data_IF_441767697961
#
_entry.id   IF_441767697961
#
_cell.length_a   1.000
_cell.length_b   1.000
_cell.length_c   1.000
_cell.angle_alpha   90.00
_cell.angle_beta   90.00
_cell.angle_gamma   90.00
#
_symmetry.space_group_name_H-M   'P 1'
#
loop_
_entity.id
_entity.type
_entity.pdbx_description
1 polymer ?
#
# COMPACT_ATOMS: atom_id res chain seq x y z
N UNK A 1 -6.89 -61.53 -24.91
CA UNK A 1 -7.60 -60.09 -24.42
C UNK A 1 -6.27 -59.10 -23.86
N UNK A 2 -7.50 -57.89 -23.84
CA UNK A 2 -5.95 -56.70 -23.97
C UNK A 2 -6.95 -55.94 -22.63
N UNK A 3 -5.92 -56.09 -21.87
CA UNK A 3 -6.57 -55.56 -20.18
C UNK A 3 -6.71 -53.84 -20.45
N UNK A 4 -5.68 -53.53 -20.98
CA UNK A 4 -5.87 -51.91 -21.54
C UNK A 4 -6.66 -51.49 -22.08
N UNK A 5 -7.48 -52.21 -22.96
CA UNK A 5 -8.37 -51.42 -23.85
C UNK A 5 -9.72 -52.08 -23.50
N UNK A 6 -10.04 -52.83 -22.32
CA UNK A 6 -11.18 -53.42 -21.69
C UNK A 6 -11.68 -52.03 -20.80
N UNK A 7 -11.00 -51.40 -20.33
CA UNK A 7 -11.55 -50.30 -18.69
C UNK A 7 -11.03 -49.00 -19.02
N UNK A 8 -11.26 -47.99 -19.24
CA UNK A 8 -11.05 -46.64 -18.95
C UNK A 8 -9.74 -45.98 -18.21
N UNK A 9 -8.71 -45.99 -18.11
CA UNK A 9 -7.76 -45.68 -17.41
C UNK A 9 -7.63 -47.47 -16.12
N UNK A 10 -6.99 -47.97 -16.73
CA UNK A 10 -7.16 -49.19 -16.02
C UNK A 10 -6.01 -49.11 -14.69
N UNK A 11 -5.07 -48.25 -15.06
CA UNK A 11 -3.90 -47.48 -14.22
C UNK A 11 -4.28 -46.38 -13.37
N UNK A 12 -5.24 -46.02 -13.53
CA UNK A 12 -5.32 -44.81 -12.83
C UNK A 12 -5.38 -43.59 -13.47
N UNK A 13 -5.15 -42.18 -13.17
CA UNK A 13 -4.56 -40.93 -13.75
C UNK A 13 -3.09 -40.81 -13.68
N UNK A 14 -2.60 -40.20 -14.63
CA UNK A 14 -1.18 -40.20 -15.10
C UNK A 14 -0.27 -41.40 -14.99
N UNK A 15 -0.82 -42.42 -15.23
CA UNK A 15 -0.57 -44.14 -15.63
C UNK A 15 -0.56 -44.50 -17.22
N UNK A 16 0.30 -44.79 -17.50
CA UNK A 16 0.12 -45.57 -19.09
C UNK A 16 0.34 -47.30 -18.71
N UNK A 17 -0.75 -47.98 -19.21
CA UNK A 17 -0.77 -49.32 -19.01
C UNK A 17 -0.32 -50.00 -20.63
N UNK A 18 0.78 -51.49 -19.98
CA UNK A 18 1.24 -52.25 -20.91
C UNK A 18 0.70 -53.55 -20.84
N UNK A 19 0.18 -53.94 -21.86
CA UNK A 19 -0.44 -55.26 -21.83
C UNK A 19 0.47 -56.69 -21.91
N UNK A 20 0.69 -57.78 -21.06
CA UNK A 20 1.32 -58.76 -21.66
C UNK A 20 0.54 -59.86 -21.70
N UNK A 21 0.95 -61.14 -22.25
CA UNK A 21 0.41 -62.53 -22.10
C UNK A 21 0.38 -62.77 -21.17
N UNK A 22 -1.38 -62.88 -20.58
CA UNK A 22 -2.09 -63.37 -19.56
C UNK A 22 -1.86 -62.23 -18.25
N UNK A 23 -1.31 -60.78 -18.60
CA UNK A 23 -1.54 -59.94 -17.48
C UNK A 23 -1.09 -58.70 -18.12
N UNK A 24 -1.23 -57.51 -17.40
CA UNK A 24 -0.81 -55.95 -17.71
C UNK A 24 -0.34 -55.54 -16.64
N UNK A 25 0.37 -54.19 -16.89
CA UNK A 25 1.26 -53.50 -15.48
C UNK A 25 1.21 -52.00 -16.21
N UNK A 26 1.33 -51.07 -14.95
CA UNK A 26 1.33 -50.03 -15.14
C UNK A 26 2.94 -48.73 -14.99
N UNK A 27 2.72 -48.40 -15.63
CA UNK A 27 3.88 -46.97 -15.36
C UNK A 27 3.85 -45.92 -15.24
N UNK A 28 3.96 -45.31 -14.23
CA UNK A 28 3.33 -43.55 -14.02
C UNK A 28 3.96 -42.68 -15.48
N UNK A 29 3.24 -41.97 -16.04
CA UNK A 29 4.11 -41.03 -17.39
C UNK A 29 5.26 -40.22 -16.46
N UNK A 30 5.90 -39.63 -17.13
CA UNK A 30 7.35 -38.45 -16.61
C UNK A 30 5.85 -37.34 -15.90
N UNK A 31 7.16 -37.41 -15.06
CA UNK A 31 6.94 -36.19 -14.18
C UNK A 31 5.92 -36.65 -12.57
N UNK A 32 5.71 -38.50 -12.89
CA UNK A 32 4.95 -38.81 -11.59
C UNK A 32 5.65 -40.19 -11.08
N UNK A 33 5.46 -40.64 -10.10
CA UNK A 33 5.90 -41.71 -9.56
C UNK A 33 5.33 -42.60 -9.00
N UNK A 34 5.43 -43.69 -8.67
CA UNK A 34 4.58 -44.88 -7.96
C UNK A 34 4.73 -44.37 -6.63
N UNK A 35 3.54 -44.75 -5.97
CA UNK A 35 3.30 -44.25 -4.36
C UNK A 35 4.26 -45.32 -3.39
N UNK A 36 4.68 -46.27 -4.33
CA UNK A 36 5.70 -47.42 -3.64
C UNK A 36 6.99 -47.42 -4.06
N UNK A 37 7.02 -46.66 -5.11
CA UNK A 37 8.45 -46.18 -5.25
C UNK A 37 8.90 -47.01 -6.47
N UNK A 38 7.74 -48.42 -7.68
CA UNK A 38 8.19 -49.36 -8.39
C UNK A 38 7.96 -48.52 -9.49
N UNK A 39 8.98 -48.91 -10.53
CA UNK A 39 8.75 -48.57 -12.14
C UNK A 39 7.83 -48.83 -12.54
N UNK A 40 7.39 -50.17 -12.42
CA UNK A 40 6.02 -50.65 -12.66
C UNK A 40 5.22 -51.27 -11.74
N UNK A 41 3.70 -51.08 -11.32
CA UNK A 41 3.16 -51.58 -10.50
C UNK A 41 1.85 -52.16 -11.28
N UNK A 42 1.18 -53.29 -9.96
CA UNK A 42 0.02 -54.12 -11.01
C UNK A 42 -1.44 -53.05 -10.16
N UNK A 43 -2.43 -53.09 -11.32
CA UNK A 43 -3.22 -52.07 -10.54
C UNK A 43 -4.33 -52.67 -10.09
N UNK A 44 -4.96 -51.97 -9.42
CA UNK A 44 -5.87 -52.55 -8.01
C UNK A 44 -4.78 -52.49 -6.82
N UNK A 45 -3.63 -52.87 -6.58
CA UNK A 45 -2.67 -52.93 -5.36
C UNK A 45 -2.75 -51.64 -4.08
N UNK A 46 -3.24 -50.93 -4.57
CA UNK A 46 -3.36 -49.92 -3.92
C UNK A 46 -2.51 -48.83 -4.54
N UNK A 47 -1.79 -48.61 -5.04
CA UNK A 47 -0.62 -47.97 -6.03
C UNK A 47 -1.03 -47.16 -6.80
N UNK A 48 -0.51 -45.84 -6.71
CA UNK A 48 -1.10 -44.39 -7.07
C UNK A 48 0.35 -44.21 -7.99
N UNK A 49 0.30 -43.36 -9.01
CA UNK A 49 0.86 -42.34 -9.30
C UNK A 49 0.95 -40.97 -8.96
N UNK A 50 2.00 -40.82 -8.28
CA UNK A 50 2.11 -39.44 -7.37
C UNK A 50 2.67 -38.83 -7.68
N UNK A 51 2.94 -36.89 -7.95
CA UNK A 51 3.85 -36.11 -8.45
C UNK A 51 5.30 -36.24 -7.91
N UNK A 52 6.13 -36.04 -9.10
CA UNK A 52 7.74 -36.10 -8.54
C UNK A 52 7.60 -34.33 -7.59
N UNK A 53 8.01 -33.96 -7.00
CA UNK A 53 8.49 -32.21 -6.28
C UNK A 53 9.85 -32.49 -7.07
N UNK A 54 10.60 -32.09 -8.39
CA UNK A 54 11.36 -31.49 -8.39
C UNK A 54 11.89 -30.39 -7.59
N UNK A 55 11.45 -29.03 -6.98
CA UNK A 55 12.02 -28.61 -6.20
C UNK A 55 12.74 -29.41 -5.27
N UNK A 56 12.36 -30.05 -4.49
CA UNK A 56 12.81 -30.72 -3.27
C UNK A 56 14.62 -30.91 -3.68
N UNK A 57 14.51 -31.33 -4.48
CA UNK A 57 16.47 -32.10 -4.77
C UNK A 57 17.11 -31.86 -5.58
N UNK A 58 16.49 -30.84 -6.91
CA UNK A 58 17.02 -30.99 -8.84
C UNK A 58 16.39 -29.31 -9.00
N UNK A 59 15.77 -28.68 -7.71
CA UNK A 59 15.31 -27.03 -8.40
C UNK A 59 15.58 -26.24 -8.29
N UNK A 60 16.78 -26.33 -7.03
CA UNK A 60 17.91 -24.54 -7.74
C UNK A 60 18.97 -25.25 -8.56
N UNK A 61 19.40 -26.54 -9.04
CA UNK A 61 20.28 -27.04 -10.13
C UNK A 61 19.57 -26.10 -11.74
N UNK A 62 18.30 -27.29 -11.50
CA UNK A 62 17.27 -27.23 -12.93
C UNK A 62 17.29 -25.69 -13.26
N UNK A 63 16.94 -24.80 -12.31
CA UNK A 63 16.20 -23.67 -12.66
C UNK A 63 17.78 -22.65 -12.69
N UNK A 64 18.73 -22.66 -12.55
CA UNK A 64 19.78 -22.21 -12.49
C UNK A 64 19.99 -21.32 -11.38
N UNK A 65 21.35 -20.77 -11.25
CA UNK A 65 21.62 -19.45 -10.43
C UNK A 65 20.61 -18.39 -10.01
N UNK A 66 20.34 -17.68 -9.33
CA UNK A 66 19.41 -16.80 -8.71
C UNK A 66 17.64 -16.98 -9.32
N UNK A 67 17.52 -18.21 -9.84
CA UNK A 67 15.70 -18.88 -9.88
C UNK A 67 15.28 -19.20 -8.91
N UNK A 68 14.10 -19.07 -8.92
CA UNK A 68 13.01 -19.54 -7.66
C UNK A 68 12.46 -20.73 -8.48
N UNK A 69 12.41 -22.43 -8.11
CA UNK A 69 11.62 -22.96 -8.35
C UNK A 69 10.24 -23.26 -8.13
N UNK A 70 9.13 -23.17 -8.75
CA UNK A 70 7.83 -23.95 -8.45
C UNK A 70 6.99 -25.35 -9.01
N UNK A 71 7.02 -26.29 -8.08
CA UNK A 71 6.37 -27.52 -8.78
C UNK A 71 4.86 -27.23 -8.74
N UNK A 72 4.47 -27.91 -9.95
CA UNK A 72 3.62 -28.11 -10.48
C UNK A 72 3.31 -29.61 -10.77
N UNK A 73 1.79 -29.52 -11.49
CA UNK A 73 1.24 -31.40 -11.00
C UNK A 73 1.76 -31.76 -13.02
N UNK A 74 2.53 -32.63 -12.82
CA UNK A 74 3.75 -33.06 -13.95
C UNK A 74 4.71 -32.83 -14.38
N UNK A 75 5.62 -31.62 -13.62
CA UNK A 75 7.26 -30.86 -13.44
C UNK A 75 6.90 -29.54 -13.07
N UNK A 76 7.55 -28.82 -13.36
CA UNK A 76 7.97 -27.64 -12.61
C UNK A 76 8.34 -26.30 -13.54
N UNK A 77 7.99 -25.18 -12.99
CA UNK A 77 8.62 -23.80 -13.65
C UNK A 77 9.13 -23.35 -12.64
N UNK A 78 10.25 -22.28 -13.49
CA UNK A 78 11.41 -21.80 -12.92
C UNK A 78 10.90 -20.06 -13.01
N UNK A 79 11.09 -19.18 -11.99
CA UNK A 79 10.94 -17.59 -12.57
C UNK A 79 12.27 -17.57 -11.33
N UNK A 80 12.51 -15.66 -12.42
CA UNK A 80 14.10 -15.45 -11.20
C UNK A 80 12.92 -14.84 -9.70
N UNK A 81 14.30 -14.58 -9.20
CA UNK A 81 14.46 -14.03 -7.85
C UNK A 81 14.02 -12.76 -7.74
N UNK A 82 13.80 -12.31 -7.10
CA UNK A 82 13.76 -10.64 -6.50
C UNK A 82 15.33 -10.14 -6.91
N UNK A 83 15.44 -8.89 -8.12
CA UNK A 83 16.04 -8.27 -8.13
C UNK A 83 17.22 -8.91 -9.84
N UNK A 84 16.72 -9.84 -10.15
CA UNK A 84 17.05 -10.82 -11.70
C UNK A 84 15.74 -10.39 -12.43
N UNK A 85 16.22 -10.83 -13.77
CA UNK A 85 15.25 -10.96 -15.02
C UNK A 85 15.95 -12.13 -15.82
N UNK A 86 15.30 -13.06 -16.41
CA UNK A 86 15.10 -13.60 -17.59
C UNK A 86 15.83 -13.06 -18.57
N UNK A 87 16.84 -13.86 -19.34
CA UNK A 87 17.62 -13.21 -20.85
C UNK A 87 16.66 -13.51 -21.17
N UNK A 88 15.52 -13.91 -21.56
CA UNK A 88 14.71 -14.40 -22.32
C UNK A 88 13.14 -13.41 -22.41
N UNK A 89 13.06 -12.59 -21.33
CA UNK A 89 11.91 -11.84 -20.73
C UNK A 89 10.73 -12.20 -20.73
N UNK A 90 10.98 -14.00 -20.48
CA UNK A 90 9.63 -14.42 -20.00
C UNK A 90 9.75 -14.91 -18.35
N UNK A 91 8.47 -14.42 -18.10
CA UNK A 91 8.73 -14.22 -16.10
C UNK A 91 8.54 -15.58 -15.62
N UNK A 92 7.70 -16.73 -16.33
CA UNK A 92 8.27 -17.59 -16.21
C UNK A 92 8.67 -18.55 -16.83
N UNK A 93 9.21 -19.70 -17.01
CA UNK A 93 10.50 -20.77 -18.23
C UNK A 93 10.32 -21.88 -17.51
N UNK A 94 10.67 -22.73 -18.30
CA UNK A 94 10.70 -24.04 -18.54
C UNK A 94 12.60 -24.41 -17.84
N UNK A 95 12.79 -25.90 -16.69
CA UNK A 95 14.26 -26.14 -16.66
C UNK A 95 14.93 -26.44 -17.88
N UNK A 96 16.06 -25.85 -17.45
CA UNK A 96 17.01 -26.02 -18.87
C UNK A 96 16.53 -25.69 -20.04
N UNK A 97 15.41 -24.79 -20.13
CA UNK A 97 15.28 -23.91 -21.78
C UNK A 97 16.14 -23.01 -22.43
N UNK A 98 16.95 -22.84 -21.57
CA UNK A 98 18.38 -22.20 -22.38
C UNK A 98 17.98 -20.21 -21.57
N UNK A 99 17.10 -20.24 -21.04
CA UNK A 99 16.95 -18.62 -20.05
C UNK A 99 17.71 -18.97 -19.02
N UNK A 100 18.21 -17.66 -18.55
CA UNK A 100 19.00 -17.24 -17.75
C UNK A 100 18.60 -16.25 -16.63
N UNK A 101 18.72 -16.08 -15.46
CA UNK A 101 18.47 -14.73 -14.44
C UNK A 101 19.88 -14.00 -14.40
N UNK A 102 19.36 -12.82 -15.05
CA UNK A 102 20.85 -11.90 -15.13
C UNK A 102 20.24 -10.65 -14.27
N UNK A 103 21.42 -10.36 -13.23
CA UNK A 103 21.41 -8.90 -12.57
C UNK A 103 20.73 -7.94 -13.26
N UNK A 104 19.14 -7.49 -12.60
CA UNK A 104 18.34 -6.90 -13.68
C UNK A 104 19.13 -5.33 -13.39
N UNK A 105 19.75 -4.70 -14.29
CA UNK A 105 20.38 -3.20 -13.85
C UNK A 105 18.61 -2.16 -13.46
N UNK A 106 17.40 -2.47 -13.56
CA UNK A 106 16.47 -2.05 -13.02
C UNK A 106 16.05 -2.61 -11.88
N UNK A 107 16.60 -3.75 -10.88
CA UNK A 107 16.34 -3.97 -9.93
C UNK A 107 16.97 -2.66 -9.14
N UNK A 108 17.84 -1.87 -9.19
CA UNK A 108 17.80 -0.77 -8.45
C UNK A 108 17.66 1.06 -9.16
N UNK A 109 16.43 0.47 -10.12
CA UNK A 109 15.78 2.05 -10.74
C UNK A 109 15.57 2.93 -9.69
N UNK A 110 15.24 2.96 -8.94
CA UNK A 110 15.17 3.54 -7.50
C UNK A 110 16.62 4.93 -7.25
N UNK A 111 17.67 4.36 -7.96
CA UNK A 111 19.47 5.10 -7.59
C UNK A 111 19.49 6.10 -8.93
N UNK A 112 18.37 5.74 -9.94
CA UNK A 112 18.73 6.24 -11.08
C UNK A 112 17.10 7.14 -11.86
N UNK A 113 17.30 8.35 -12.08
CA UNK A 113 16.58 9.22 -12.37
C UNK A 113 15.64 9.04 -13.86
N UNK A 114 16.33 8.72 -14.40
CA UNK A 114 16.39 8.68 -15.71
C UNK A 114 15.13 7.03 -16.32
N UNK A 115 15.58 6.15 -15.16
CA UNK A 115 15.13 4.66 -14.90
C UNK A 115 13.75 5.38 -14.13
N UNK A 116 13.70 6.06 -13.32
CA UNK A 116 12.58 6.52 -12.33
C UNK A 116 11.48 7.32 -13.68
N UNK A 117 12.08 7.97 -14.43
CA UNK A 117 11.31 8.69 -15.29
C UNK A 117 10.31 8.32 -16.62
N UNK A 118 11.21 7.08 -16.67
CA UNK A 118 10.96 6.27 -17.74
C UNK A 118 9.69 5.59 -17.37
N UNK A 119 9.96 5.03 -15.76
CA UNK A 119 8.95 4.21 -15.27
C UNK A 119 7.45 4.79 -15.02
N UNK A 120 7.58 6.13 -14.48
CA UNK A 120 6.77 7.25 -14.21
C UNK A 120 5.76 7.25 -15.33
N UNK A 121 6.69 7.73 -16.88
CA UNK A 121 5.86 7.49 -18.04
C UNK A 121 5.08 6.59 -18.39
N UNK A 122 5.74 5.38 -18.32
CA UNK A 122 5.06 4.32 -18.90
C UNK A 122 3.70 4.13 -18.22
N UNK A 123 3.68 4.23 -16.71
CA UNK A 123 2.52 4.22 -15.80
C UNK A 123 1.66 4.98 -16.23
N UNK A 124 2.28 6.49 -16.27
CA UNK A 124 1.14 7.52 -16.19
C UNK A 124 0.27 7.25 -18.01
N UNK A 125 1.06 6.54 -19.10
CA UNK A 125 0.58 6.33 -20.59
C UNK A 125 -0.25 5.22 -19.86
N UNK A 126 -0.34 4.17 -19.31
CA UNK A 126 -0.81 3.21 -19.02
C UNK A 126 -2.42 3.85 -18.50
N UNK A 127 -2.24 5.08 -17.84
CA UNK A 127 -3.45 5.82 -16.95
C UNK A 127 -4.63 6.82 -18.00
N UNK A 128 -3.42 7.77 -18.49
CA UNK A 128 -3.92 8.75 -19.33
C UNK A 128 -4.67 8.74 -20.36
N UNK A 129 -5.27 7.37 -20.70
CA UNK A 129 -6.29 7.46 -21.86
C UNK A 129 -7.80 7.08 -21.01
N UNK A 130 -7.75 6.78 -19.91
CA UNK A 130 -8.75 6.53 -18.90
C UNK A 130 -9.11 7.74 -18.69
N UNK A 131 -11.31 7.83 -18.60
CA UNK A 131 -11.74 9.68 -18.39
C UNK A 131 -12.03 9.25 -17.36
N UNK A 132 -12.18 8.46 -16.78
CA UNK A 132 -13.07 8.61 -15.01
C UNK A 132 -11.96 8.59 -14.20
N UNK A 133 -12.55 9.84 -12.46
CA UNK A 133 -11.13 8.96 -11.24
C UNK A 133 -11.28 8.01 -10.89
N UNK A 134 -12.49 7.15 -11.27
CA UNK A 134 -12.48 5.89 -10.91
C UNK A 134 -12.10 4.23 -11.52
N UNK A 135 -11.84 4.98 -12.66
CA UNK A 135 -11.23 3.61 -13.61
C UNK A 135 -9.74 4.26 -13.12
N UNK A 136 -9.36 4.95 -13.42
CA UNK A 136 -7.90 5.47 -12.92
C UNK A 136 -7.58 4.37 -11.70
N UNK A 137 -8.52 4.64 -10.94
CA UNK A 137 -7.89 4.60 -9.13
C UNK A 137 -8.10 2.76 -9.39
N UNK A 138 -9.26 2.53 -9.98
CA UNK A 138 -9.09 0.52 -9.87
C UNK A 138 -7.58 0.03 -11.09
N UNK A 139 -6.75 0.97 -11.75
CA UNK A 139 -6.01 0.60 -12.69
C UNK A 139 -5.06 0.21 -11.56
N UNK A 140 -4.61 1.53 -10.86
CA UNK A 140 -3.55 1.90 -9.77
C UNK A 140 -3.81 1.18 -8.52
N UNK A 141 -4.93 0.67 -7.90
CA UNK A 141 -5.13 -0.36 -6.97
C UNK A 141 -4.81 -1.68 -7.81
N UNK A 142 -4.87 -2.40 -8.65
CA UNK A 142 -4.41 -3.25 -9.40
C UNK A 142 -3.39 -3.50 -9.80
N UNK A 143 -2.48 -2.40 -9.71
CA UNK A 143 -0.87 -2.74 -9.96
C UNK A 143 -0.71 -2.64 -8.69
N UNK A 144 -0.83 -2.25 -7.64
CA UNK A 144 -0.73 -2.21 -6.24
C UNK A 144 -1.20 -3.68 -5.32
N UNK A 145 -1.79 -4.38 -5.73
CA UNK A 145 -2.10 -5.18 -5.19
C UNK A 145 -1.06 -6.96 -4.65
N UNK A 146 -0.14 -6.60 -5.51
CA UNK A 146 1.05 -7.37 -5.76
C UNK A 146 2.36 -7.56 -5.39
N UNK A 147 3.39 -7.74 -4.88
CA UNK A 147 4.73 -7.97 -4.58
C UNK A 147 4.90 -6.38 -5.73
N UNK A 148 5.68 -5.29 -4.84
CA UNK A 148 6.19 -3.90 -5.60
C UNK A 148 7.56 -4.16 -5.23
N UNK A 149 8.32 -3.41 -6.57
CA UNK A 149 9.67 -2.85 -6.36
C UNK A 149 9.59 -1.55 -5.56
N UNK A 150 11.00 -0.67 -5.77
CA UNK A 150 10.88 0.34 -4.88
C UNK A 150 10.07 1.50 -5.70
N UNK A 151 11.08 1.09 -7.47
CA UNK A 151 9.90 2.10 -8.26
C UNK A 151 8.62 2.28 -8.55
N UNK A 152 8.23 0.98 -8.52
CA UNK A 152 6.36 0.57 -8.65
C UNK A 152 5.74 1.64 -7.37
N UNK A 153 6.39 1.94 -6.25
CA UNK A 153 5.89 2.93 -5.51
C UNK A 153 5.90 4.29 -5.46
N UNK A 154 7.35 4.48 -6.33
CA UNK A 154 7.53 5.94 -7.03
C UNK A 154 6.36 6.15 -8.03
N UNK A 155 6.63 5.29 -8.96
CA UNK A 155 5.56 5.87 -10.22
C UNK A 155 4.66 5.03 -10.03
N UNK A 156 3.45 4.49 -8.97
CA UNK A 156 2.12 4.93 -9.05
C UNK A 156 1.48 5.64 -7.80
N UNK A 157 2.48 5.89 -6.88
CA UNK A 157 2.16 7.18 -6.27
C UNK A 157 2.15 8.62 -7.19
N UNK A 158 2.88 8.64 -8.05
CA UNK A 158 2.69 9.58 -9.23
C UNK A 158 1.64 9.43 -9.73
N UNK A 159 1.32 8.42 -10.83
CA UNK A 159 -0.34 8.04 -11.34
C UNK A 159 -1.40 8.70 -10.57
N UNK A 160 -1.26 8.32 -8.67
CA UNK A 160 -2.48 8.61 -7.59
C UNK A 160 -2.26 10.09 -8.35
N UNK A 161 -1.35 10.82 -8.00
CA UNK A 161 -1.16 12.06 -7.83
C UNK A 161 -2.05 12.62 -9.09
N UNK A 162 -1.57 12.23 -10.51
CA UNK A 162 -1.87 12.41 -11.21
C UNK A 162 -3.33 11.95 -11.46
N UNK A 163 -4.08 11.38 -11.14
CA UNK A 163 -5.70 11.26 -11.06
C UNK A 163 -6.15 12.26 -9.97
N UNK A 164 -5.36 12.57 -9.00
CA UNK A 164 -5.99 13.73 -7.98
C UNK A 164 -6.64 14.77 -8.95
N UNK A 165 -5.38 14.98 -9.63
CA UNK A 165 -5.47 16.44 -10.57
C UNK A 165 -6.70 16.21 -11.77
N UNK A 166 -6.85 15.58 -12.22
CA UNK A 166 -7.94 14.76 -13.13
C UNK A 166 -9.13 15.34 -13.02
N UNK A 167 -9.35 14.84 -11.54
CA UNK A 167 -10.36 14.91 -10.67
C UNK A 167 -11.06 15.87 -10.14
N UNK A 168 -10.17 17.48 -10.50
CA UNK A 168 -10.07 18.69 -10.28
C UNK A 168 -11.50 18.87 -11.40
N UNK A 169 -10.97 18.18 -12.73
CA UNK A 169 -11.68 18.59 -14.33
C UNK A 169 -13.03 17.74 -14.21
N UNK A 170 -13.21 17.07 -13.35
CA UNK A 170 -14.30 15.86 -13.62
C UNK A 170 -15.40 16.27 -12.29
N UNK A 171 -16.71 17.21 -13.06
CA UNK A 171 -17.29 16.79 -11.76
C UNK A 171 -18.15 16.16 -11.59
N UNK A 172 -17.38 15.26 -10.36
CA UNK A 172 -17.91 13.93 -9.72
C UNK A 172 -19.70 14.09 -9.47
N UNK A 173 -20.34 13.47 -10.25
CA UNK A 173 -21.18 12.99 -10.76
C UNK A 173 -22.56 13.31 -9.42
N UNK A 174 -23.96 13.58 -9.61
CA UNK A 174 -24.95 13.42 -8.60
C UNK A 174 -24.68 12.30 -7.91
N UNK A 175 -24.28 11.18 -8.06
CA UNK A 175 -24.57 9.65 -7.86
C UNK A 175 -23.51 9.69 -6.82
N UNK A 176 -24.09 9.84 -5.58
CA UNK A 176 -23.51 9.09 -4.21
C UNK A 176 -23.26 7.96 -4.38
N UNK A 177 -23.93 6.93 -4.71
CA UNK A 177 -23.14 5.48 -4.97
C UNK A 177 -21.49 5.72 -5.45
N UNK A 178 -21.55 6.23 -6.46
CA UNK A 178 -20.26 6.10 -7.38
C UNK A 178 -19.11 6.87 -6.32
N UNK A 179 -19.58 7.63 -6.03
CA UNK A 179 -19.11 9.04 -5.16
C UNK A 179 -18.30 7.75 -4.00
N UNK A 180 -19.23 6.73 -3.28
CA UNK A 180 -18.83 6.39 -2.03
C UNK A 180 -18.22 5.11 -2.85
N UNK A 181 -17.77 4.39 -3.58
CA UNK A 181 -17.16 3.69 -4.72
C UNK A 181 -15.72 4.09 -4.70
N UNK A 182 -16.19 5.26 -5.03
CA UNK A 182 -14.55 5.78 -5.80
C UNK A 182 -13.71 5.96 -4.58
N UNK A 183 -14.13 6.12 -3.19
CA UNK A 183 -13.22 6.78 -1.65
C UNK A 183 -13.21 5.82 -1.19
N UNK A 184 -13.94 4.04 -1.39
CA UNK A 184 -13.32 2.73 -1.15
C UNK A 184 -12.04 2.61 -1.46
N UNK A 185 -12.21 2.60 -3.01
CA UNK A 185 -11.35 1.80 -4.14
C UNK A 185 -9.98 3.25 -3.63
N UNK A 186 -10.56 4.66 -3.33
CA UNK A 186 -9.12 4.99 -3.22
C UNK A 186 -8.50 4.38 -1.92
N UNK A 187 -9.19 4.53 -0.78
CA UNK A 187 -8.58 3.94 0.49
C UNK A 187 -8.04 2.51 0.49
N UNK A 188 -8.24 1.62 0.08
CA UNK A 188 -7.93 0.51 -0.68
C UNK A 188 -6.37 0.47 -1.61
N UNK A 189 -6.56 1.56 -2.51
CA UNK A 189 -5.55 1.44 -3.02
C UNK A 189 -4.44 2.12 -2.29
N UNK A 190 -4.64 3.43 -1.69
CA UNK A 190 -3.70 3.57 -0.47
C UNK A 190 -2.91 2.85 0.63
N UNK A 191 -3.98 2.04 1.15
CA UNK A 191 -3.80 0.79 1.73
C UNK A 191 -2.83 -0.23 1.85
N UNK A 192 -2.62 -0.01 0.25
CA UNK A 192 -1.96 -1.27 -0.23
C UNK A 192 -0.44 -0.78 -0.61
N UNK A 193 0.02 0.90 -0.02
CA UNK A 193 0.87 1.11 -0.13
C UNK A 193 2.09 0.94 1.28
N UNK A 194 0.47 0.83 2.54
CA UNK A 194 0.58 1.27 3.49
C UNK A 194 0.64 0.16 4.86
N UNK A 195 0.51 -1.10 3.72
CA UNK A 195 0.29 -2.34 4.50
C UNK A 195 1.66 -2.75 5.10
N UNK A 196 1.71 -3.59 6.17
CA UNK A 196 2.89 -3.59 7.17
C UNK A 196 4.40 -4.77 6.01
N UNK A 197 3.91 -5.30 5.16
CA UNK A 197 4.97 -6.49 4.37
C UNK A 197 5.48 -5.33 3.30
N UNK A 198 4.96 -4.10 3.32
CA UNK A 198 5.21 -3.17 2.08
C UNK A 198 6.11 -2.02 2.91
N UNK A 199 6.06 -2.19 4.06
CA UNK A 199 7.02 -1.05 4.70
C UNK A 199 8.74 -1.16 4.39
N UNK A 200 8.96 -2.61 4.11
CA UNK A 200 10.63 -2.92 3.53
C UNK A 200 10.83 -2.63 2.14
N UNK A 201 9.94 -2.62 1.24
CA UNK A 201 9.69 -1.22 0.06
C UNK A 201 10.48 -0.11 0.02
N UNK A 202 9.47 0.45 0.86
CA UNK A 202 9.54 2.07 1.30
C UNK A 202 11.22 2.12 1.95
N UNK A 203 11.46 1.11 2.94
CA UNK A 203 12.88 1.29 3.39
C UNK A 203 14.17 0.86 2.43
N UNK A 204 13.87 0.31 1.42
CA UNK A 204 14.63 0.12 0.17
C UNK A 204 14.77 1.74 -1.06
N UNK A 205 13.92 2.66 -0.73
CA UNK A 205 14.06 3.69 -1.31
C UNK A 205 14.92 4.78 -1.38
N UNK A 206 15.94 5.43 -1.86
CA UNK A 206 16.31 6.24 -1.25
C UNK A 206 15.84 7.28 -0.33
N UNK A 207 16.38 8.14 0.64
CA UNK A 207 15.50 8.77 1.71
C UNK A 207 14.75 10.16 0.84
N UNK A 208 15.37 11.07 0.23
CA UNK A 208 15.01 11.80 -0.61
C UNK A 208 13.51 11.46 -1.37
N UNK A 209 13.65 10.21 -2.36
CA UNK A 209 12.86 9.60 -2.45
C UNK A 209 11.87 9.24 -2.29
N UNK A 210 12.01 8.59 -0.88
CA UNK A 210 11.01 7.93 0.51
C UNK A 210 10.23 8.74 0.60
N UNK A 211 10.82 9.69 1.09
CA UNK A 211 10.57 11.07 1.98
C UNK A 211 9.19 11.83 1.16
N UNK A 212 9.54 11.91 -0.15
CA UNK A 212 8.95 13.01 -1.18
C UNK A 212 7.54 12.18 -1.85
N UNK A 213 7.92 10.67 -1.76
CA UNK A 213 6.98 9.62 -2.70
C UNK A 213 5.63 9.93 -1.48
N UNK A 214 6.59 9.46 -0.19
CA UNK A 214 5.35 9.33 0.95
C UNK A 214 4.26 10.72 1.39
N UNK A 215 4.88 11.93 1.05
CA UNK A 215 4.65 13.46 1.14
C UNK A 215 3.37 13.51 0.36
N UNK A 216 3.81 12.94 -1.18
CA UNK A 216 3.04 13.21 -2.16
C UNK A 216 1.63 11.88 -2.01
N UNK A 217 2.13 10.52 -1.92
CA UNK A 217 0.93 9.64 -0.97
C UNK A 217 -0.39 10.33 -0.35
N UNK A 218 -0.01 11.06 0.89
CA UNK A 218 -0.42 11.65 2.32
C UNK A 218 -1.16 12.95 1.53
N UNK A 219 -0.81 13.61 0.81
CA UNK A 219 -1.27 15.06 0.60
C UNK A 219 -2.06 14.43 -0.87
N UNK A 220 -2.13 13.24 -1.70
CA UNK A 220 -2.93 13.14 -3.03
C UNK A 220 -4.25 12.10 -2.39
N UNK A 221 -4.02 11.45 -1.47
CA UNK A 221 -5.05 10.62 -0.49
C UNK A 221 -5.78 11.96 0.12
N UNK A 222 -5.63 12.79 0.84
CA UNK A 222 -6.50 14.26 1.48
C UNK A 222 -6.97 14.74 0.15
N UNK A 223 -6.43 15.43 -0.85
CA UNK A 223 -6.71 15.87 -1.74
C UNK A 223 -7.80 15.37 -2.91
N UNK A 224 -7.35 14.48 -3.32
CA UNK A 224 -8.49 13.72 -4.00
C UNK A 224 -10.31 13.37 -3.06
N UNK A 225 -9.97 13.08 -1.07
CA UNK A 225 -10.82 13.10 -0.52
C UNK A 225 -11.90 14.19 -0.82
N UNK A 226 -11.02 15.24 -0.12
CA UNK A 226 -11.39 16.91 -0.26
C UNK A 226 -12.42 17.06 -1.94
N UNK A 227 -12.00 16.96 -2.76
CA UNK A 227 -12.34 17.25 -4.08
C UNK A 227 -13.72 16.41 -4.07
N UNK A 228 -14.21 15.03 -3.88
CA UNK A 228 -15.11 14.23 -3.88
C UNK A 228 -16.15 15.14 -2.66
N UNK A 229 -15.60 15.31 -1.49
CA UNK A 229 -16.18 15.85 -0.53
C UNK A 229 -17.24 17.29 -0.75
N UNK A 230 -16.57 17.98 -1.64
CA UNK A 230 -17.23 18.99 -2.03
C UNK A 230 -18.67 19.13 -2.62
N UNK A 231 -18.79 18.07 -3.25
CA UNK A 231 -20.29 17.82 -4.23
C UNK A 231 -21.17 17.36 -3.09
N UNK A 232 -21.10 16.95 -1.41
CA UNK A 232 -22.24 16.18 -0.96
C UNK A 232 -23.58 17.18 -0.89
N UNK A 233 -24.90 16.73 -1.15
CA UNK A 233 -25.66 18.04 -1.32
C UNK A 233 -26.70 18.33 0.49
N UNK A 234 -26.21 17.10 1.45
CA UNK A 234 -26.78 16.60 2.37
C UNK A 234 -25.84 16.52 3.03
N UNK A 235 -26.14 17.25 4.49
CA UNK A 235 -24.93 16.29 5.51
C UNK A 235 -25.02 14.64 5.89
N UNK A 236 -24.04 14.53 5.16
CA UNK A 236 -23.18 13.23 4.99
C UNK A 236 -22.14 12.91 6.40
N UNK A 237 -22.21 11.54 6.98
CA UNK A 237 -20.81 11.18 7.00
C UNK A 237 -20.83 9.63 6.64
N UNK A 238 -19.60 9.55 6.29
CA UNK A 238 -19.41 8.33 5.34
C UNK A 238 -17.71 8.26 6.13
N UNK A 239 -17.76 6.96 6.49
CA UNK A 239 -16.51 6.02 6.97
C UNK A 239 -16.03 4.90 5.44
N UNK A 240 -14.25 4.89 5.40
CA UNK A 240 -13.90 4.05 4.57
C UNK A 240 -12.50 3.43 5.17
N UNK A 241 -12.97 2.34 5.74
CA UNK A 241 -11.55 1.81 6.53
C UNK A 241 -11.12 0.87 5.66
N UNK A 242 -9.70 0.43 5.73
CA UNK A 242 -8.67 -0.55 5.64
C UNK A 242 -7.97 -1.24 6.63
N UNK A 243 -6.84 -2.30 6.76
CA UNK A 243 -6.26 -2.70 7.22
C UNK A 243 -5.43 -1.35 8.70
N UNK A 244 -4.43 -0.44 7.29
CA UNK A 244 -3.62 0.80 7.82
C UNK A 244 -3.97 2.23 7.76
N UNK A 245 -5.22 2.18 7.37
CA UNK A 245 -5.33 3.31 7.19
C UNK A 245 -7.19 3.64 6.64
N UNK A 246 -7.52 4.02 7.75
CA UNK A 246 -8.47 4.59 8.29
C UNK A 246 -9.61 6.54 7.81
N UNK A 247 -10.23 6.34 6.93
CA UNK A 247 -10.93 7.65 6.08
C UNK A 247 -12.30 7.96 7.10
N UNK A 248 -12.56 9.10 7.49
CA UNK A 248 -14.11 9.77 7.82
C UNK A 248 -14.06 10.84 7.35
N UNK A 249 -15.45 11.24 6.28
CA UNK A 249 -15.50 12.17 6.08
C UNK A 249 -17.31 13.27 7.08
N UNK A 250 -16.87 14.12 7.16
CA UNK A 250 -18.33 14.56 7.59
C UNK A 250 -18.72 16.43 6.42
N UNK A 251 -19.50 15.97 5.73
CA UNK A 251 -19.76 17.32 5.18
C UNK A 251 -21.58 17.42 5.71
N UNK A 252 -21.50 18.84 5.47
CA UNK A 252 -22.65 19.63 6.25
C UNK A 252 -22.39 21.06 5.42
N UNK A 253 -24.40 22.00 5.75
CA UNK A 253 -24.75 23.22 5.18
C UNK A 253 -24.18 23.76 6.34
N UNK A 254 -23.64 25.35 6.01
CA UNK A 254 -24.02 26.17 7.24
C UNK A 254 -24.88 26.67 8.70
N UNK A 255 -26.20 25.52 8.03
CA UNK A 255 -27.00 25.32 9.69
C UNK A 255 -26.45 24.74 10.57
N UNK A 256 -25.92 23.66 9.64
CA UNK A 256 -25.71 22.60 11.03
C UNK A 256 -24.44 22.93 11.62
N UNK A 257 -23.76 23.56 11.63
CA UNK A 257 -22.03 24.48 11.99
C UNK A 257 -22.62 24.64 13.42
N UNK A 258 -23.53 24.94 13.98
CA UNK A 258 -23.53 25.20 15.63
C UNK A 258 -24.11 23.57 16.25
N UNK A 259 -24.36 22.68 15.39
CA UNK A 259 -24.61 21.52 16.40
C UNK A 259 -23.48 20.38 15.81
N UNK A 260 -22.88 20.37 14.87
CA UNK A 260 -22.31 19.34 14.11
C UNK A 260 -20.20 19.55 14.86
N UNK A 261 -20.10 19.10 16.02
CA UNK A 261 -18.77 19.26 16.23
C UNK A 261 -18.31 17.78 15.69
N UNK A 262 -17.35 18.10 14.48
CA UNK A 262 -16.51 16.90 13.57
C UNK A 262 -15.29 16.27 14.52
N UNK A 263 -15.87 15.34 15.36
CA UNK A 263 -15.00 14.73 16.20
C UNK A 263 -15.01 12.60 15.42
N UNK A 264 -13.61 12.36 15.59
CA UNK A 264 -13.47 11.08 15.46
C UNK A 264 -12.24 9.57 16.71
N UNK A 265 -13.60 9.04 16.86
CA UNK A 265 -12.20 8.00 17.52
C UNK A 265 -12.23 6.74 17.09
N UNK A 266 -10.89 6.56 16.67
CA UNK A 266 -11.14 5.07 15.90
C UNK A 266 -9.23 4.50 16.62
N UNK A 267 -9.92 3.52 16.85
CA UNK A 267 -8.75 2.38 17.20
C UNK A 267 -7.62 3.37 19.06
N UNK A 268 -8.65 3.92 19.55
CA UNK A 268 -8.52 4.43 20.74
C UNK A 268 -6.87 5.73 20.61
N UNK A 269 -7.24 6.58 19.27
CA UNK A 269 -7.32 7.75 18.50
C UNK A 269 -7.92 8.51 18.58
N UNK A 270 -7.91 10.08 19.13
CA UNK A 270 -8.80 10.56 19.24
C UNK A 270 -8.89 12.09 18.66
N UNK A 271 -9.54 12.58 17.83
CA UNK A 271 -9.03 13.91 17.05
C UNK A 271 -10.50 14.93 16.92
N UNK A 272 -10.62 15.84 17.77
CA UNK A 272 -11.49 16.74 17.12
C UNK A 272 -11.29 18.10 16.67
N UNK A 273 -11.90 18.85 15.86
CA UNK A 273 -11.91 20.27 15.29
C UNK A 273 -12.68 20.86 15.81
N UNK A 274 -11.93 22.37 16.44
CA UNK A 274 -13.19 23.10 16.85
C UNK A 274 -12.75 24.63 15.78
N UNK A 275 -14.15 24.76 14.90
CA UNK A 275 -13.85 26.44 14.19
C UNK A 275 -14.15 27.71 15.46
N UNK A 276 -13.77 28.60 14.65
CA UNK A 276 -13.68 29.81 15.38
C UNK A 276 -15.28 29.82 15.72
N UNK A 277 -15.59 30.73 16.32
CA UNK A 277 -17.30 31.22 16.71
C UNK A 277 -17.00 32.69 15.31
N UNK A 278 -18.38 32.01 14.36
CA UNK A 278 -19.30 33.25 13.97
C UNK A 278 -20.04 33.75 13.75
N UNK A 279 -20.96 34.81 13.97
CA UNK A 279 -22.15 35.09 13.82
C UNK A 279 -22.66 35.31 12.19
N UNK A 280 -21.85 35.35 11.24
CA UNK A 280 -22.58 35.78 10.19
C UNK A 280 -22.59 34.53 9.59
N UNK A 281 -24.02 34.14 8.52
CA UNK A 281 -24.75 33.21 8.39
C UNK A 281 -24.83 33.39 6.84
N UNK A 282 -24.34 32.39 5.86
CA UNK A 282 -24.34 31.98 4.61
C UNK A 282 -25.40 30.97 4.29
N UNK A 283 -26.34 31.41 3.77
CA UNK A 283 -27.61 30.77 3.45
C UNK A 283 -27.21 28.96 2.28
N UNK A 284 -26.26 29.42 1.56
CA UNK A 284 -25.54 28.33 0.76
C UNK A 284 -24.87 27.78 1.11
N UNK A 285 -24.08 28.00 2.27
CA UNK A 285 -22.47 27.71 2.52
C UNK A 285 -22.39 26.27 2.67
N UNK A 286 -21.81 25.28 2.64
CA UNK A 286 -21.18 24.19 2.64
C UNK A 286 -19.62 23.91 3.33
N UNK A 287 -19.32 22.98 3.94
CA UNK A 287 -18.35 22.54 4.73
C UNK A 287 -18.22 21.39 4.74
N UNK A 288 -17.21 20.55 4.12
CA UNK A 288 -16.58 19.39 4.73
C UNK A 288 -15.10 19.30 5.36
N UNK A 289 -15.27 18.23 5.96
CA UNK A 289 -13.65 17.86 6.89
C UNK A 289 -13.28 16.23 7.04
N UNK A 290 -12.20 16.23 6.54
CA UNK A 290 -12.10 15.14 6.34
C UNK A 290 -11.08 14.88 7.50
N UNK A 291 -10.68 13.48 8.08
CA UNK A 291 -9.98 12.98 8.79
C UNK A 291 -9.38 11.61 7.98
N UNK A 292 -8.37 11.52 8.36
CA UNK A 292 -7.22 10.44 8.20
C UNK A 292 -6.69 9.53 8.92
N UNK A 293 -6.69 8.84 9.30
CA UNK A 293 -5.58 7.97 9.91
C UNK A 293 -4.98 6.99 9.73
N UNK A 294 -3.53 6.72 9.93
CA UNK A 294 -2.71 5.60 9.45
C UNK A 294 -1.66 5.39 10.45
N UNK A 295 -1.65 3.86 10.06
CA UNK A 295 -1.43 3.31 11.64
C UNK A 295 0.29 2.95 11.65
N UNK A 296 0.64 2.40 10.45
CA UNK A 296 2.11 1.97 10.32
C UNK A 296 3.04 2.37 9.62
N UNK A 297 3.18 4.15 9.48
CA UNK A 297 4.04 4.80 8.46
C UNK A 297 4.83 5.53 9.61
N UNK A 298 4.77 5.35 10.59
CA UNK A 298 5.70 6.90 11.73
C UNK A 298 7.14 6.15 11.40
N UNK A 299 7.78 4.87 11.19
CA UNK A 299 9.38 4.93 10.68
C UNK A 299 9.37 5.40 9.57
N UNK A 300 8.83 5.30 8.53
CA UNK A 300 8.51 6.03 7.24
C UNK A 300 9.24 7.41 7.18
N UNK A 301 8.85 8.46 8.32
CA UNK A 301 8.39 9.96 8.74
C UNK A 301 9.17 10.29 9.81
N UNK A 302 10.11 9.17 10.27
CA UNK A 302 11.01 9.24 11.03
C UNK A 302 12.02 9.83 11.06
N UNK A 303 13.17 10.87 11.52
CA UNK A 303 14.38 11.77 11.28
C UNK A 303 15.37 10.54 10.64
N UNK A 304 16.04 10.13 9.63
CA UNK A 304 17.10 9.61 9.72
C UNK A 304 18.21 11.13 9.25
N UNK A 305 19.69 10.45 10.39
CA UNK A 305 20.44 11.10 10.02
C UNK A 305 21.33 11.38 9.22
N UNK A 306 21.48 12.95 8.44
CA UNK A 306 22.42 13.46 7.44
C UNK A 306 21.00 14.02 6.30
N UNK A 307 20.70 15.40 6.55
CA UNK A 307 20.71 16.12 5.65
C UNK A 307 21.73 17.04 5.64
N UNK A 308 22.69 17.21 4.81
CA UNK A 308 24.42 17.80 4.64
C UNK A 308 24.07 19.26 5.54
N UNK A 309 24.46 19.61 6.54
CA UNK A 309 25.69 20.53 6.86
C UNK A 309 25.87 20.16 8.16
N UNK A 310 27.47 20.00 8.51
CA UNK A 310 27.97 19.95 9.44
C UNK A 310 27.73 21.38 10.55
N UNK A 311 26.59 21.31 11.20
CA UNK A 311 26.16 22.04 12.69
C UNK A 311 25.41 21.77 13.12
N UNK A 312 25.37 21.64 14.11
CA UNK A 312 24.19 20.99 15.33
C UNK A 312 24.20 19.39 15.50
N UNK A 313 24.13 19.09 16.45
CA UNK A 313 23.87 17.53 16.99
C UNK A 313 22.23 17.53 17.08
N UNK A 314 21.29 17.79 15.92
CA UNK A 314 20.37 16.98 15.79
C UNK A 314 19.84 15.88 16.28
N UNK A 315 18.88 15.86 17.79
CA UNK A 315 18.72 15.13 18.15
C UNK A 315 17.61 13.67 17.03
N UNK A 316 18.33 12.59 17.17
CA UNK A 316 17.14 11.60 16.67
C UNK A 316 15.64 11.70 16.74
N UNK A 317 14.42 12.32 16.22
CA UNK A 317 13.43 12.39 16.24
C UNK A 317 12.45 11.17 15.37
N UNK A 318 11.75 9.95 16.95
CA UNK A 318 11.18 8.83 16.26
C UNK A 318 9.84 9.34 16.34
N UNK A 319 8.94 9.19 15.30
CA UNK A 319 7.51 9.02 15.48
C UNK A 319 7.15 7.97 16.44
N UNK A 320 6.55 8.09 17.29
CA UNK A 320 6.32 7.06 18.46
C UNK A 320 4.72 6.85 18.43
N UNK A 321 3.74 7.36 17.64
CA UNK A 321 2.19 6.93 17.71
C UNK A 321 1.84 6.79 15.62
N UNK A 322 0.41 6.79 16.09
CA UNK A 322 0.43 6.34 14.38
C UNK A 322 -0.21 7.81 14.41
N UNK A 323 -0.30 8.27 12.92
CA UNK A 323 -0.41 9.82 11.83
C UNK A 323 -1.65 10.07 11.54
N UNK A 324 -2.32 11.67 12.21
CA UNK A 324 -3.80 11.41 11.82
C UNK A 324 -3.64 12.87 11.14
N UNK A 325 -4.32 12.50 10.22
CA UNK A 325 -4.62 14.24 9.38
C UNK A 325 -6.01 14.91 9.35
N UNK A 326 -6.05 16.16 9.51
CA UNK A 326 -7.37 16.83 9.21
C UNK A 326 -7.38 17.71 8.29
N UNK A 327 -8.25 17.42 6.94
CA UNK A 327 -8.23 18.83 6.03
C UNK A 327 -10.09 19.33 6.19
N UNK A 328 -9.89 20.59 5.60
CA UNK A 328 -11.18 21.24 5.40
C UNK A 328 -11.51 21.92 4.45
N UNK A 329 -12.46 22.04 3.65
CA UNK A 329 -12.86 22.10 2.96
C UNK A 329 -14.30 23.44 2.88
N UNK A 330 -14.60 24.20 2.79
CA UNK A 330 -15.58 25.45 3.12
C UNK A 330 -15.75 26.20 1.92
N UNK A 331 -17.16 26.46 1.29
CA UNK A 331 -17.65 27.13 0.04
C UNK A 331 -18.37 28.13 0.96
N UNK A 332 -18.24 29.32 1.07
CA UNK A 332 -17.23 30.46 0.62
C UNK A 332 -15.73 29.87 1.81
N UNK A 333 -14.71 29.72 1.60
CA UNK A 333 -13.58 29.25 2.33
C UNK A 333 -13.10 29.73 3.75
N UNK A 334 -14.43 31.18 3.87
CA UNK A 334 -13.80 31.79 5.25
C UNK A 334 -14.69 31.24 5.89
N UNK A 335 -15.85 30.71 5.33
CA UNK A 335 -16.70 29.73 5.75
C UNK A 335 -16.38 29.35 7.52
N UNK A 336 -15.70 28.15 7.13
CA UNK A 336 -15.22 27.28 8.16
C UNK A 336 -13.55 27.72 8.67
N UNK A 337 -13.21 28.49 9.47
CA UNK A 337 -12.17 28.86 9.84
C UNK A 337 -10.99 27.80 11.08
N UNK A 338 -10.02 27.38 11.25
CA UNK A 338 -9.78 26.72 12.46
C UNK A 338 -9.73 27.52 13.68
N UNK A 339 -9.73 27.46 14.86
CA UNK A 339 -9.48 27.87 16.43
C UNK A 339 -8.51 26.81 16.44
N UNK A 340 -8.81 25.48 16.64
CA UNK A 340 -7.94 25.02 17.27
C UNK A 340 -8.54 23.34 16.88
N UNK A 341 -6.96 22.31 16.80
CA UNK A 341 -7.39 21.11 16.83
C UNK A 341 -6.72 20.25 18.25
N UNK A 342 -7.72 19.52 18.48
CA UNK A 342 -7.15 18.70 19.95
C UNK A 342 -7.04 17.23 19.35
N UNK A 343 -6.16 16.48 19.84
CA UNK A 343 -5.93 15.05 19.31
C UNK A 343 -5.57 14.49 20.50
N UNK A 344 -5.95 13.10 21.08
CA UNK A 344 -5.05 12.09 21.91
C UNK A 344 -4.86 11.10 20.90
N UNK A 345 -3.44 10.59 20.86
CA UNK A 345 -2.66 9.31 20.40
C UNK A 345 -2.54 8.34 21.31
N UNK A 346 -2.46 6.99 21.17
CA UNK A 346 -1.56 5.82 22.07
C UNK A 346 -0.05 6.27 21.16
N UNK A 347 0.75 5.81 21.95
CA UNK A 347 1.79 6.16 22.03
C UNK A 347 2.53 4.71 22.59
N UNK A 348 3.37 4.49 22.16
CA UNK A 348 4.37 3.49 23.08
C UNK A 348 6.14 3.98 23.67
N UNK A 349 5.48 4.40 25.20
CA UNK A 349 6.38 4.40 26.09
C UNK A 349 7.60 4.03 25.88
N UNK A 350 8.89 4.21 25.75
CA UNK A 350 10.22 4.66 26.28
C UNK A 350 10.96 5.31 26.81
N UNK A 351 11.68 4.60 27.43
CA UNK A 351 12.27 5.24 28.46
C UNK A 351 13.03 6.01 28.52
N UNK A 352 13.51 7.65 29.42
CA UNK A 352 14.10 8.26 29.16
C UNK A 352 13.97 8.97 27.94
N UNK A 353 13.28 9.63 27.08
CA UNK A 353 12.76 10.64 26.01
C UNK A 353 12.01 11.62 25.79
N UNK A 354 12.34 13.05 25.67
CA UNK A 354 11.76 14.21 25.19
C UNK A 354 10.16 14.28 24.28
N UNK A 355 9.19 14.35 25.04
CA UNK A 355 7.82 13.94 24.27
C UNK A 355 7.58 15.41 23.15
N UNK A 356 7.31 15.15 21.61
CA UNK A 356 6.73 16.54 21.48
C UNK A 356 5.28 16.62 20.22
N UNK A 357 4.80 17.27 20.37
CA UNK A 357 3.23 16.88 19.43
C UNK A 357 3.98 17.84 18.53
N UNK A 358 3.65 17.45 17.12
CA UNK A 358 4.26 17.30 16.08
C UNK A 358 3.42 17.51 14.88
N UNK A 359 3.73 18.47 13.77
CA UNK A 359 2.80 18.13 12.48
C UNK A 359 4.00 18.07 11.07
N UNK A 360 3.42 17.81 10.18
CA UNK A 360 4.14 17.76 8.45
C UNK A 360 3.95 18.62 8.15
N UNK A 361 5.15 19.41 8.03
CA UNK A 361 5.04 20.85 7.54
C UNK A 361 5.90 20.63 6.10
N UNK A 362 5.01 21.07 5.59
CA UNK A 362 5.50 20.32 3.49
C UNK A 362 5.03 21.60 2.32
N UNK A 363 6.29 21.49 1.50
CA UNK A 363 5.72 22.17 0.42
C UNK A 363 4.94 21.59 -0.57
N UNK A 364 3.31 21.77 -1.01
CA UNK A 364 2.96 21.19 -1.91
C UNK A 364 3.36 21.16 -3.40
N UNK A 365 4.35 21.95 -3.67
CA UNK A 365 5.08 22.21 -4.95
C UNK A 365 5.87 21.21 -5.35
N UNK A 366 7.27 21.15 -3.83
CA UNK A 366 8.19 20.26 -4.36
C UNK A 366 7.53 18.34 -3.38
N UNK A 367 6.59 18.81 -2.53
CA UNK A 367 6.66 17.58 -1.90
C UNK A 367 7.84 17.53 -0.85
N UNK A 368 8.17 18.60 -0.44
CA UNK A 368 9.40 17.90 0.45
C UNK A 368 8.55 18.66 1.59
N UNK A 369 9.30 17.88 2.97
CA UNK A 369 8.49 18.65 4.08
C UNK A 369 9.26 17.57 5.20
N UNK A 370 8.90 18.01 6.60
CA UNK A 370 9.92 17.99 8.05
C UNK A 370 8.83 17.64 9.12
N UNK A 371 8.94 17.36 10.48
CA UNK A 371 8.34 17.79 11.38
C UNK A 371 8.75 18.73 12.18
N UNK A 372 7.69 19.82 12.75
CA UNK A 372 7.70 21.12 12.89
C UNK A 372 6.84 20.97 14.16
N UNK A 373 7.49 21.88 14.98
CA UNK A 373 6.35 21.73 16.59
C UNK A 373 5.73 23.03 16.80
N UNK A 374 6.26 24.02 16.44
CA UNK A 374 5.68 25.38 16.14
C UNK A 374 3.81 24.95 16.13
N UNK A 375 3.31 26.15 16.80
CA UNK A 375 1.86 25.95 16.85
C UNK A 375 1.12 24.96 17.40
N UNK A 376 1.91 23.51 17.59
CA UNK A 376 1.43 22.37 18.71
C UNK A 376 2.02 22.40 20.19
N UNK A 377 1.35 22.46 21.33
CA UNK A 377 1.23 22.38 22.98
C UNK A 377 0.90 21.05 23.15
N UNK A 378 1.80 20.46 24.28
CA UNK A 378 1.55 19.73 25.16
C UNK A 378 0.13 19.81 26.24
N UNK A 379 -0.94 19.62 26.04
CA UNK A 379 -1.83 19.46 26.95
C UNK A 379 -2.54 18.70 28.19
N UNK A 380 -2.08 16.90 27.42
CA UNK A 380 -1.83 16.55 28.64
C UNK A 380 -1.30 15.00 28.29
N UNK A 381 -0.51 14.12 29.21
CA UNK A 381 -0.40 13.31 28.99
C UNK A 381 -0.04 12.45 30.13
N UNK A 382 -0.15 11.11 30.20
CA UNK A 382 -0.40 9.64 31.04
C UNK A 382 0.47 8.52 30.22
N UNK A 383 0.92 7.20 30.48
CA UNK A 383 1.65 6.07 30.23
C UNK A 383 1.38 5.75 29.31
N UNK A 384 0.34 6.01 28.31
CA UNK A 384 -0.71 5.60 27.06
C UNK A 384 -0.73 6.32 26.13
N UNK A 385 -1.05 7.48 26.26
CA UNK A 385 -1.99 8.40 25.51
C UNK A 385 -1.22 9.82 26.01
N UNK A 386 -0.95 10.35 25.18
CA UNK A 386 -0.52 11.76 24.59
C UNK A 386 -1.78 12.67 23.87
N UNK A 387 -2.08 13.87 24.88
CA UNK A 387 -2.96 14.88 24.21
C UNK A 387 -2.36 16.39 24.05
N UNK A 388 -2.64 16.53 22.31
CA UNK A 388 -1.92 17.50 21.71
C UNK A 388 -2.71 18.78 21.27
N UNK A 389 -2.70 19.87 21.56
CA UNK A 389 -3.72 21.35 20.96
C UNK A 389 -2.57 21.54 19.87
N UNK A 390 -3.00 21.93 18.39
CA UNK A 390 -2.62 22.91 17.58
C UNK A 390 -3.43 23.62 16.66
N UNK A 391 -2.76 24.85 15.86
CA UNK A 391 -3.19 25.59 15.29
C UNK A 391 -3.12 25.43 13.50
N UNK A 392 -3.05 24.29 12.88
CA UNK A 392 -2.92 23.86 11.59
C UNK A 392 -3.68 22.84 11.00
N UNK A 393 -3.40 23.13 10.20
CA UNK A 393 -4.05 21.98 9.38
C UNK A 393 -2.79 21.16 8.30
N UNK A 394 -3.02 19.66 8.79
CA UNK A 394 -1.93 18.82 8.25
C UNK A 394 -2.05 17.32 9.02
N UNK A 395 -1.15 16.41 8.61
CA UNK A 395 -0.48 15.11 9.46
C UNK A 395 0.07 15.62 10.57
N UNK A 396 -0.41 15.32 12.12
CA UNK A 396 0.07 15.17 12.79
C UNK A 396 0.50 14.05 13.76
N UNK A 397 1.60 13.91 14.58
CA UNK A 397 2.06 12.71 15.00
C UNK A 397 2.77 13.24 16.75
N UNK A 398 2.73 12.38 16.83
CA UNK A 398 3.95 12.46 18.68
C UNK A 398 5.07 11.93 18.55
N UNK A 399 6.04 12.98 18.14
CA UNK A 399 7.35 12.33 18.28
C UNK A 399 8.35 12.21 19.67
N UNK A 400 9.14 11.16 19.60
CA UNK A 400 10.36 10.99 20.62
C UNK A 400 11.48 11.43 20.26
N UNK A 401 12.18 12.12 21.50
CA UNK A 401 13.30 12.65 21.06
C UNK A 401 14.65 11.42 21.72
N UNK A 402 15.27 11.15 21.24
CA UNK A 402 16.14 10.29 21.89
C UNK A 402 17.64 11.28 22.36
N UNK A 403 17.30 11.61 23.58
CA UNK A 403 18.16 12.44 24.26
C UNK A 403 19.92 11.70 24.49
N UNK A 404 20.39 12.44 23.83
CA UNK A 404 22.36 11.79 23.84
C UNK A 404 22.45 11.75 25.38
N UNK A 405 22.58 10.48 26.26
CA UNK A 405 23.28 10.64 27.46
C UNK A 405 23.98 11.87 27.83
N UNK A 406 24.19 12.60 28.58
CA UNK A 406 25.04 13.38 29.18
C UNK A 406 26.26 13.16 29.50
#
# INVERSE_FOLDING_TARGET
DNECENATQPCGEHANCTNTVGSYYCTCVPGFKSSNGQQTFVPNDGTSCVDVDECINEGTVACGDHAKCENMDGGFNCSCKEGYQPSTGKLQFKPNDGTSCQENPKAKCELYKDCITEHINRTLAAISHLKTPLEMLQEINKNTLGPLLPVDVISNVEALSYSSLNTMHYSVSDNEALRNTTINVLVNTVNNFLQKDKIRVWEALPVDNQRRSLTKLLHSAEQMTLLMSKNFKKTTQLDANASDIALKVFAFDSHHMKHIHPHVYTEGDYIKISPKKRDEYHPNGTVAVVFLRYSNIGSLLSSSENCSSKESSEERQTVSSSVIAVAISSNPPTLYELEKITFTLKYAKTADKDIKCAFWNYSAESMIGNWATQGCELTHSNSTHISCKCNHLTHFAVLMSSGGSV
#
